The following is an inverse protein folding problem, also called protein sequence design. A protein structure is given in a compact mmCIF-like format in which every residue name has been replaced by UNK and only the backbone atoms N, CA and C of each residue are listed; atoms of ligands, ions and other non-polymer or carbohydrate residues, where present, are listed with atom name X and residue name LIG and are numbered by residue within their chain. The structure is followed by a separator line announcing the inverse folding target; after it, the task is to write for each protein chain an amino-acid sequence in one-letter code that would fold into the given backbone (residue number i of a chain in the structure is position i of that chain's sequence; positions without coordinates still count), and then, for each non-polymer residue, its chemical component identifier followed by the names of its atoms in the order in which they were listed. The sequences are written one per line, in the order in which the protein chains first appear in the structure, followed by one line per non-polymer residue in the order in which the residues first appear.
data_IF_118056644350
#
_entry.id   IF_118056644350
#
_cell.length_a   1.000
_cell.length_b   1.000
_cell.length_c   1.000
_cell.angle_alpha   90.00
_cell.angle_beta   90.00
_cell.angle_gamma   90.00
#
_symmetry.space_group_name_H-M   'P 1'
#
loop_
_entity.id
_entity.type
_entity.pdbx_description
1 polymer ?
#
# COMPACT_ATOMS: atom_id res chain seq x y z
N UNK A 1 51.12 20.87 -2.80
CA UNK A 1 50.33 19.85 -2.79
C UNK A 1 48.83 21.14 -2.84
N UNK A 2 47.46 21.07 -4.12
CA UNK A 2 46.31 21.57 -3.46
C UNK A 2 45.64 20.99 -3.67
N UNK A 3 44.90 21.09 -2.48
CA UNK A 3 43.69 20.09 -1.59
C UNK A 3 42.52 20.68 -2.65
N UNK A 4 41.84 19.52 -3.46
CA UNK A 4 40.55 19.57 -4.04
C UNK A 4 39.15 19.12 -3.62
N UNK A 5 38.44 20.08 -3.08
CA UNK A 5 37.27 19.70 -2.24
C UNK A 5 36.43 19.12 -3.50
N UNK A 6 35.74 17.55 -3.51
CA UNK A 6 34.33 16.97 -4.40
C UNK A 6 33.84 16.82 -3.74
N UNK A 7 32.37 17.55 -4.17
CA UNK A 7 31.24 17.35 -3.55
C UNK A 7 30.46 16.11 -4.04
N UNK A 8 30.02 15.07 -3.88
CA UNK A 8 29.07 14.60 -4.22
C UNK A 8 27.28 14.65 -4.03
N UNK A 9 27.01 14.59 -4.86
CA UNK A 9 25.07 14.99 -4.35
C UNK A 9 24.51 12.94 -5.00
N UNK A 10 23.73 12.75 -3.59
CA UNK A 10 23.01 11.63 -3.43
C UNK A 10 23.90 10.63 -3.86
N UNK A 11 24.97 10.09 -2.79
CA UNK A 11 25.67 8.82 -3.09
C UNK A 11 25.23 7.81 -3.04
N UNK A 12 25.33 6.58 -4.01
CA UNK A 12 24.91 5.27 -3.60
C UNK A 12 25.56 4.92 -2.17
N UNK A 13 25.09 3.73 -1.63
CA UNK A 13 25.24 3.26 -0.32
C UNK A 13 26.59 2.83 -0.37
N UNK A 14 27.34 2.10 -1.70
CA UNK A 14 28.49 2.11 -1.71
C UNK A 14 29.59 3.25 -1.77
N UNK A 15 29.33 4.08 -2.10
CA UNK A 15 30.20 5.35 -2.30
C UNK A 15 30.45 5.74 -1.36
N UNK A 16 29.06 6.10 -0.60
CA UNK A 16 29.13 6.44 1.22
C UNK A 16 29.91 5.53 2.39
N UNK A 17 29.82 4.33 1.94
CA UNK A 17 30.52 3.59 2.66
C UNK A 17 32.22 3.81 2.38
N UNK A 18 32.32 4.03 1.78
CA UNK A 18 33.48 4.65 1.36
C UNK A 18 34.11 5.45 1.66
N UNK A 19 33.54 6.82 1.85
CA UNK A 19 33.77 7.86 2.34
C UNK A 19 34.83 8.08 3.53
N UNK A 20 36.14 8.68 3.85
CA UNK A 20 37.08 8.86 4.63
C UNK A 20 35.95 9.36 5.89
N UNK A 21 36.41 9.06 6.98
CA UNK A 21 36.20 9.18 8.06
C UNK A 21 36.11 11.05 8.81
N UNK A 22 36.60 11.61 7.71
CA UNK A 22 36.90 12.96 8.02
C UNK A 22 36.09 13.84 6.92
N UNK A 23 35.15 13.36 6.21
CA UNK A 23 33.88 13.70 5.60
C UNK A 23 32.66 13.87 6.28
N UNK A 24 32.67 15.75 5.73
CA UNK A 24 31.60 16.40 6.56
C UNK A 24 29.97 16.30 5.56
N UNK A 25 29.07 15.68 6.15
CA UNK A 25 27.69 15.35 5.63
C UNK A 25 26.39 16.84 6.19
N UNK A 26 26.59 17.89 5.76
CA UNK A 26 26.08 18.97 6.10
C UNK A 26 24.44 18.32 5.85
N UNK A 27 23.47 18.32 6.60
CA UNK A 27 22.39 17.95 6.49
C UNK A 27 21.40 19.08 5.77
N UNK A 28 21.17 18.88 4.27
CA UNK A 28 20.42 20.09 3.47
C UNK A 28 18.90 20.13 4.38
N UNK A 29 18.48 18.96 4.75
CA UNK A 29 16.81 19.04 5.04
C UNK A 29 16.92 18.18 6.42
N UNK A 30 15.47 18.76 7.41
CA UNK A 30 15.56 17.95 8.65
C UNK A 30 14.59 16.63 8.56
N UNK A 31 13.91 16.57 7.70
CA UNK A 31 13.09 15.62 7.43
C UNK A 31 13.03 15.65 6.01
N UNK A 32 12.63 14.03 5.51
CA UNK A 32 12.46 13.53 4.14
C UNK A 32 11.19 12.68 4.59
N UNK A 33 10.19 13.40 3.72
CA UNK A 33 8.71 12.55 3.52
C UNK A 33 9.10 11.65 2.80
N UNK A 34 8.93 10.50 3.27
CA UNK A 34 8.32 8.85 3.16
C UNK A 34 7.98 8.41 1.36
N UNK A 35 7.64 9.42 1.22
CA UNK A 35 7.24 9.09 -0.58
C UNK A 35 8.38 9.36 -1.61
N UNK A 36 9.08 10.33 -1.49
CA UNK A 36 10.45 10.39 -1.52
C UNK A 36 11.44 8.81 -1.67
N UNK A 37 11.67 7.80 -1.13
CA UNK A 37 12.64 7.00 -0.86
C UNK A 37 11.62 5.54 -0.95
N UNK A 38 10.31 5.52 -0.69
CA UNK A 38 9.60 4.49 -0.70
C UNK A 38 8.74 4.07 -1.69
N UNK A 39 8.35 3.18 -2.09
CA UNK A 39 7.47 2.62 -3.15
C UNK A 39 6.59 1.46 -2.43
N UNK A 40 5.80 1.49 -2.32
CA UNK A 40 4.87 0.20 -1.59
C UNK A 40 3.59 -0.20 -2.61
N UNK A 41 3.66 -0.87 -3.22
CA UNK A 41 2.67 -1.89 -4.37
C UNK A 41 1.61 -2.66 -3.41
N UNK A 42 0.01 -2.47 -3.58
CA UNK A 42 -0.45 -3.41 -2.66
C UNK A 42 -1.19 -4.43 -3.83
N UNK A 43 -0.86 -5.43 -3.71
CA UNK A 43 -2.03 -6.88 -4.11
C UNK A 43 -2.87 -7.25 -3.61
N UNK A 44 -4.39 -7.18 -4.12
CA UNK A 44 -5.20 -7.95 -3.32
C UNK A 44 -5.36 -8.93 -4.27
N UNK A 45 -6.51 -10.09 -3.23
CA UNK A 45 -6.68 -11.44 -3.70
C UNK A 45 -7.23 -10.67 -4.85
N UNK A 46 -7.08 -11.99 -6.21
CA UNK A 46 -8.36 -12.03 -7.80
C UNK A 46 -9.69 -11.77 -7.44
N UNK A 47 -9.99 -12.17 -6.34
CA UNK A 47 -11.67 -12.46 -6.33
C UNK A 47 -12.23 -11.13 -6.24
N UNK A 48 -11.41 -9.77 -5.64
CA UNK A 48 -11.60 -8.63 -5.49
C UNK A 48 -11.52 -8.09 -6.82
N UNK A 49 -11.36 -8.40 -7.59
CA UNK A 49 -11.04 -8.12 -9.13
C UNK A 49 -12.04 -9.30 -10.15
N UNK A 50 -12.67 -10.46 -9.74
CA UNK A 50 -13.30 -11.24 -10.59
C UNK A 50 -15.09 -10.65 -10.03
N UNK A 51 -15.53 -11.46 -11.46
CA UNK A 51 -16.47 -11.23 -11.19
C UNK A 51 -17.51 -11.26 -10.33
N UNK A 52 -17.14 -12.26 -9.14
CA UNK A 52 -17.92 -12.56 -7.84
C UNK A 52 -18.30 -11.48 -6.86
N UNK A 53 -17.57 -10.71 -7.36
CA UNK A 53 -18.04 -8.72 -6.32
C UNK A 53 -18.76 -8.24 -6.68
N UNK A 54 -19.30 -8.78 -8.13
CA UNK A 54 -20.23 -7.87 -9.46
C UNK A 54 -21.38 -7.98 -8.95
N UNK A 55 -22.40 -6.87 -8.98
CA UNK A 55 -23.58 -6.82 -8.81
C UNK A 55 -24.66 -8.13 -9.89
N UNK A 56 -23.33 -8.08 -11.30
CA UNK A 56 -24.36 -8.79 -11.85
C UNK A 56 -24.45 -10.03 -11.59
N UNK A 57 -23.31 -10.88 -10.76
CA UNK A 57 -23.25 -12.38 -10.24
C UNK A 57 -23.78 -11.86 -9.24
N UNK A 58 -23.99 -11.27 -7.90
CA UNK A 58 -25.26 -11.03 -6.77
C UNK A 58 -26.49 -11.45 -6.94
N UNK A 59 -26.73 -10.27 -8.34
CA UNK A 59 -28.25 -10.90 -8.79
C UNK A 59 -28.56 -11.96 -9.58
N UNK A 60 -27.66 -12.23 -10.30
CA UNK A 60 -27.90 -13.58 -10.54
C UNK A 60 -28.15 -14.48 -9.60
N UNK A 61 -27.82 -14.96 -8.52
CA UNK A 61 -28.14 -15.71 -7.31
C UNK A 61 -29.42 -15.55 -6.44
N UNK A 62 -29.22 -13.87 -6.77
CA UNK A 62 -30.53 -13.96 -6.19
C UNK A 62 -31.81 -13.85 -6.97
N UNK A 63 -31.94 -13.54 -8.28
CA UNK A 63 -33.10 -13.73 -9.25
C UNK A 63 -33.13 -14.66 -9.86
N UNK A 64 -32.05 -15.97 -10.39
CA UNK A 64 -31.65 -16.82 -10.95
C UNK A 64 -32.81 -18.00 -10.99
N UNK A 65 -33.55 -18.08 -9.99
CA UNK A 65 -34.32 -19.09 -9.69
C UNK A 65 -36.09 -18.57 -9.83
N UNK A 66 -36.33 -19.77 -10.73
CA UNK A 66 -38.17 -20.09 -10.86
C UNK A 66 -38.86 -20.47 -9.81
N UNK A 67 -37.34 -21.15 -9.04
CA UNK A 67 -37.81 -21.73 -8.54
C UNK A 67 -38.43 -21.14 -6.31
N UNK A 68 -39.43 -21.28 -6.24
CA UNK A 68 -40.34 -20.45 -4.76
C UNK A 68 -39.74 -21.57 -3.55
N UNK A 69 -38.84 -22.45 -3.72
CA UNK A 69 -38.25 -23.09 -2.73
C UNK A 69 -36.99 -23.68 -2.55
N UNK A 70 -36.51 -23.47 -1.98
CA UNK A 70 -34.72 -24.01 -1.93
C UNK A 70 -34.95 -24.90 -0.49
N UNK A 71 -34.05 -25.81 -0.25
CA UNK A 71 -33.27 -26.03 0.61
C UNK A 71 -32.68 -25.16 1.42
N UNK A 72 -32.57 -25.32 3.08
CA UNK A 72 -31.51 -24.90 3.56
C UNK A 72 -30.36 -24.59 3.66
N UNK A 73 -30.07 -25.84 3.09
CA UNK A 73 -28.58 -26.05 2.47
C UNK A 73 -28.28 -25.47 1.18
N UNK A 74 -29.28 -24.99 0.02
CA UNK A 74 -28.93 -24.31 -1.23
C UNK A 74 -28.27 -23.56 -0.91
N UNK A 75 -27.07 -23.18 -2.01
CA UNK A 75 -26.41 -21.98 -1.79
C UNK A 75 -27.03 -20.61 -2.34
N UNK A 76 -28.26 -21.11 -3.03
CA UNK A 76 -28.91 -20.02 -3.50
C UNK A 76 -29.57 -19.28 -2.38
N UNK A 77 -29.54 -19.86 -1.26
CA UNK A 77 -30.43 -19.33 0.11
C UNK A 77 -29.90 -18.44 1.02
N UNK A 78 -27.95 -18.84 1.08
CA UNK A 78 -27.50 -17.88 2.05
C UNK A 78 -26.24 -17.15 0.54
N UNK A 79 -26.01 -17.12 -0.99
CA UNK A 79 -24.81 -17.20 -1.98
C UNK A 79 -24.92 -15.63 -2.12
N UNK A 80 -25.79 -15.07 -2.51
CA UNK A 80 -26.11 -13.38 -2.72
C UNK A 80 -25.61 -12.73 -1.37
N UNK A 81 -26.01 -12.90 -0.16
CA UNK A 81 -25.54 -12.48 0.87
C UNK A 81 -24.30 -12.38 0.78
N UNK A 82 -23.39 -14.13 0.82
CA UNK A 82 -22.26 -14.26 1.38
C UNK A 82 -21.18 -13.40 0.26
N UNK A 83 -21.75 -13.40 -1.27
CA UNK A 83 -20.82 -12.87 -2.28
C UNK A 83 -21.13 -11.25 -1.83
N UNK A 84 -22.49 -10.41 -1.37
CA UNK A 84 -21.89 -9.04 -1.40
C UNK A 84 -21.69 -8.56 -0.16
N UNK A 85 -21.16 -9.63 0.87
CA UNK A 85 -20.21 -9.76 2.08
C UNK A 85 -18.59 -9.34 1.53
N UNK A 86 -18.78 -10.47 0.91
CA UNK A 86 -16.95 -10.38 0.05
C UNK A 86 -16.88 -8.82 -0.76
N UNK A 87 -17.78 -8.71 -1.25
CA UNK A 87 -17.98 -8.02 -2.30
C UNK A 87 -17.22 -6.23 -1.42
N UNK A 88 -18.29 -6.45 -0.03
CA UNK A 88 -17.84 -4.76 0.87
C UNK A 88 -16.58 -5.13 1.52
N UNK A 89 -16.59 -6.63 2.20
CA UNK A 89 -14.92 -6.81 2.46
C UNK A 89 -13.50 -6.48 1.25
N UNK A 90 -13.67 -6.74 -0.22
CA UNK A 90 -12.99 -6.78 -1.23
C UNK A 90 -13.37 -4.78 -0.84
N UNK A 91 -14.05 -4.00 -1.41
CA UNK A 91 -13.88 -2.28 -1.08
C UNK A 91 -13.20 -2.17 0.13
N UNK A 92 -13.81 -2.51 1.58
CA UNK A 92 -13.31 -1.98 2.56
C UNK A 92 -11.30 -2.35 2.32
N UNK A 93 -11.24 -3.43 2.67
CA UNK A 93 -9.68 -3.46 2.50
C UNK A 93 -8.99 -2.73 1.67
N UNK A 94 -9.74 -2.18 -0.08
CA UNK A 94 -8.97 -1.64 -0.74
C UNK A 94 -8.94 0.07 -0.32
N UNK A 95 -9.95 0.07 0.37
CA UNK A 95 -10.14 1.68 0.93
C UNK A 95 -9.02 1.93 1.74
N UNK A 96 -9.34 0.94 2.72
CA UNK A 96 -7.91 0.89 4.05
C UNK A 96 -6.64 0.84 3.79
N UNK A 97 -6.31 -0.32 2.87
CA UNK A 97 -5.14 -0.29 2.30
C UNK A 97 -4.58 1.33 1.87
N UNK A 98 -5.17 1.69 0.56
CA UNK A 98 -5.03 2.79 0.33
C UNK A 98 -4.88 4.37 0.99
N UNK A 99 -5.73 3.99 2.13
CA UNK A 99 -5.40 5.60 2.92
C UNK A 99 -4.35 5.47 3.64
N UNK A 100 -3.65 4.31 4.45
CA UNK A 100 -2.67 3.96 5.39
C UNK A 100 -1.71 4.05 4.43
N UNK A 101 -1.56 3.75 3.06
CA UNK A 101 -0.41 4.13 2.60
C UNK A 101 -0.54 5.75 2.02
N UNK A 102 -1.78 6.64 1.52
CA UNK A 102 -1.79 7.62 1.35
C UNK A 102 -0.79 8.63 2.76
N UNK A 103 -1.41 7.75 4.19
CA UNK A 103 -1.18 8.81 5.38
C UNK A 103 0.44 8.51 5.71
N UNK A 104 0.92 7.13 4.93
CA UNK A 104 2.68 6.65 5.24
C UNK A 104 3.16 7.67 4.63
N UNK A 105 2.86 7.89 2.90
CA UNK A 105 3.61 8.62 1.88
C UNK A 105 3.34 10.22 2.79
N UNK A 106 2.77 10.42 3.55
CA UNK A 106 2.27 11.95 4.16
C UNK A 106 3.25 12.09 4.98
N UNK A 107 3.99 11.27 5.86
CA UNK A 107 4.84 11.26 7.30
C UNK A 107 6.09 11.65 6.53
N UNK A 108 6.82 11.90 7.32
CA UNK A 108 8.65 12.24 7.29
C UNK A 108 9.56 11.54 8.57
N UNK A 109 10.38 10.96 7.36
CA UNK A 109 11.20 10.34 8.11
C UNK A 109 12.50 11.92 8.54
N UNK A 110 12.30 11.69 10.24
CA UNK A 110 13.31 12.73 11.01
C UNK A 110 14.64 11.91 11.29
N UNK A 111 15.95 12.37 10.89
CA UNK A 111 17.02 11.93 11.24
C UNK A 111 17.47 11.66 12.75
N UNK A 112 17.55 10.47 13.38
CA UNK A 112 18.22 10.82 14.90
C UNK A 112 19.62 11.48 14.99
N UNK A 113 20.44 11.87 13.94
CA UNK A 113 21.58 13.36 14.35
C UNK A 113 20.99 14.69 14.20
N UNK A 114 19.64 14.34 13.81
CA UNK A 114 19.46 16.21 14.11
C UNK A 114 18.64 16.29 15.63
N UNK A 115 18.42 15.16 15.94
CA UNK A 115 18.27 15.22 17.38
C UNK A 115 19.15 14.91 18.44
N UNK A 116 20.17 15.35 18.09
CA UNK A 116 21.23 15.12 19.34
C UNK A 116 22.46 15.88 19.24
N UNK A 117 21.50 16.66 18.20
CA UNK A 117 22.19 18.61 18.54
C UNK A 117 21.44 19.23 19.78
#
# INVERSE_FOLDING_TARGET
YQTTIVTISNPTQEQFENLPFTTYCPCSRISISYDQFTSINVRFHQVCSSDFISDRWIQSIFTGSNTTYFYLIDFRTYGSAAFQALASFCRLSKTHAFQSITLFNQMSFISPEVLTQ
#
